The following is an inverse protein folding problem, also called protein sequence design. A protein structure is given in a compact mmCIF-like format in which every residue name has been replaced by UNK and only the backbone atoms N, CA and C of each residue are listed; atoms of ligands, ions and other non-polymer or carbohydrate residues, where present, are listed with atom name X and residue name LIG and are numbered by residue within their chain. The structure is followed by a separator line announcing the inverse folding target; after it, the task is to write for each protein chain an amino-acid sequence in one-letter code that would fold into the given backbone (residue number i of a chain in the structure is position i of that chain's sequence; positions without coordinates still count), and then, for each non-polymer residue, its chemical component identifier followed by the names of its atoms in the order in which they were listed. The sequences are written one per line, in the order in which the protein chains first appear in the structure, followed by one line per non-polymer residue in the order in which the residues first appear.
data_IF_400584018017
#
_entry.id   IF_400584018017
#
_cell.length_a   1.000
_cell.length_b   1.000
_cell.length_c   1.000
_cell.angle_alpha   90.00
_cell.angle_beta   90.00
_cell.angle_gamma   90.00
#
_symmetry.space_group_name_H-M   'P 1'
#
loop_
_entity.id
_entity.type
_entity.pdbx_description
1 polymer ?
#
# COMPACT_ATOMS: atom_id res chain seq x y z
N UNK A 1 19.36 13.53 14.75
CA UNK A 1 17.80 13.07 13.94
C UNK A 1 18.36 14.17 12.37
N UNK A 2 17.82 13.03 11.70
CA UNK A 2 17.67 13.25 10.47
C UNK A 2 16.36 14.39 10.17
N UNK A 3 16.38 15.52 10.38
CA UNK A 3 15.19 16.06 9.53
C UNK A 3 14.66 15.12 8.20
N UNK A 4 13.12 14.83 7.98
CA UNK A 4 12.75 14.25 7.05
C UNK A 4 12.35 15.58 6.30
N UNK A 5 13.13 15.64 5.24
CA UNK A 5 12.87 16.49 4.75
C UNK A 5 11.29 16.26 3.37
N UNK A 6 9.95 16.66 4.02
CA UNK A 6 9.00 15.80 3.07
C UNK A 6 8.91 16.79 2.08
N UNK A 7 10.08 17.58 1.28
CA UNK A 7 9.46 17.81 -0.12
C UNK A 7 9.90 17.06 -1.71
N UNK A 8 8.78 16.00 -1.58
CA UNK A 8 9.19 15.10 -2.98
C UNK A 8 7.81 15.21 -3.33
N UNK A 9 7.50 15.26 -4.88
CA UNK A 9 6.15 14.67 -5.53
C UNK A 9 6.07 13.22 -5.54
N UNK A 10 5.87 12.22 -5.12
CA UNK A 10 5.61 11.00 -5.51
C UNK A 10 6.36 10.43 -4.73
N UNK A 11 5.58 9.71 -3.32
CA UNK A 11 6.15 9.13 -2.32
C UNK A 11 5.17 7.49 -2.92
N UNK A 12 5.09 6.91 -3.67
CA UNK A 12 4.72 5.79 -4.23
C UNK A 12 5.71 4.29 -3.54
N UNK A 13 5.00 4.34 -2.57
CA UNK A 13 5.30 2.60 -2.08
C UNK A 13 5.34 1.63 -2.97
N UNK A 14 6.50 1.05 -2.46
CA UNK A 14 7.21 0.03 -3.66
C UNK A 14 7.01 -1.13 -3.30
N UNK A 15 6.95 -1.82 -4.36
CA UNK A 15 6.49 -3.76 -3.67
C UNK A 15 7.80 -4.20 -2.98
N UNK A 16 7.47 -4.82 -1.94
CA UNK A 16 8.55 -5.33 -1.65
C UNK A 16 9.18 -4.58 -0.07
N UNK A 17 8.88 -3.47 -0.20
CA UNK A 17 9.23 -2.09 0.93
C UNK A 17 8.99 -2.02 1.70
N UNK A 18 7.36 -2.42 1.73
CA UNK A 18 6.40 -1.85 3.06
C UNK A 18 6.63 -3.10 4.09
N UNK A 19 6.84 -2.79 5.32
CA UNK A 19 7.25 -3.47 6.47
C UNK A 19 5.28 -4.13 6.34
N UNK A 20 5.24 -5.31 7.05
CA UNK A 20 3.94 -5.96 7.81
C UNK A 20 3.25 -5.33 8.66
N UNK A 21 3.84 -4.18 9.54
CA UNK A 21 3.19 -3.36 10.12
C UNK A 21 2.60 -2.21 9.55
N UNK A 22 3.43 -1.49 8.75
CA UNK A 22 2.47 -0.95 7.95
C UNK A 22 1.71 -1.08 6.99
N UNK A 23 1.96 -2.65 6.59
CA UNK A 23 0.97 -2.50 5.80
C UNK A 23 -0.31 -2.83 6.52
N UNK A 24 -0.62 -3.49 7.24
CA UNK A 24 -1.58 -3.35 9.03
C UNK A 24 -1.79 -2.17 9.11
N UNK A 25 -1.17 -1.57 9.18
CA UNK A 25 -1.88 -0.05 9.66
C UNK A 25 -2.62 0.66 8.22
N UNK A 26 -2.28 0.84 7.25
CA UNK A 26 -2.68 0.97 5.94
C UNK A 26 -3.85 0.17 5.69
N UNK A 27 -3.73 -1.08 5.90
CA UNK A 27 -5.20 -2.22 5.42
C UNK A 27 -6.38 -1.81 6.78
N UNK A 28 -5.97 -2.05 7.98
CA UNK A 28 -7.16 -1.19 9.02
C UNK A 28 -7.60 -0.10 8.80
N UNK A 29 -6.96 1.16 8.50
CA UNK A 29 -7.75 2.48 8.24
C UNK A 29 -8.14 2.30 6.57
N UNK A 30 -7.97 1.72 5.52
CA UNK A 30 -8.79 1.64 4.09
C UNK A 30 -9.77 1.24 4.46
N UNK A 31 -10.64 1.30 3.22
CA UNK A 31 -11.90 1.03 3.15
C UNK A 31 -12.03 -0.99 2.45
N UNK A 32 -11.16 -1.72 2.32
CA UNK A 32 -10.63 -2.86 2.10
C UNK A 32 -10.63 -3.61 3.21
N UNK A 33 -12.11 -4.54 2.91
CA UNK A 33 -12.64 -5.34 3.42
C UNK A 33 -12.23 -7.08 2.98
N UNK A 34 -12.27 -7.36 1.72
CA UNK A 34 -12.13 -8.74 1.15
C UNK A 34 -10.30 -8.99 1.71
N UNK A 35 -10.40 -10.39 2.51
CA UNK A 35 -9.01 -11.13 2.84
C UNK A 35 -8.59 -11.47 1.81
N UNK A 36 -9.23 -12.17 0.60
CA UNK A 36 -8.57 -12.07 -0.83
C UNK A 36 -7.95 -10.84 -1.12
N UNK A 37 -8.46 -9.77 -1.06
CA UNK A 37 -7.53 -8.89 -1.51
C UNK A 37 -6.33 -8.32 -0.63
N UNK A 38 -6.54 -8.25 0.62
CA UNK A 38 -5.72 -7.87 1.61
C UNK A 38 -3.92 -8.60 1.62
N UNK A 39 -4.66 -10.29 0.91
CA UNK A 39 -3.77 -11.22 1.02
C UNK A 39 -3.01 -10.89 -0.25
N UNK A 40 -3.63 -10.56 -1.18
CA UNK A 40 -3.34 -9.68 -2.42
C UNK A 40 -2.09 -8.86 -2.39
N UNK A 41 -2.86 -7.35 -1.61
CA UNK A 41 -1.85 -6.37 -1.44
C UNK A 41 -0.35 -6.63 -0.40
N UNK A 42 -0.77 -7.51 0.66
CA UNK A 42 0.26 -8.34 0.82
C UNK A 42 1.42 -8.67 -0.15
N UNK A 43 0.88 -9.72 -0.33
CA UNK A 43 1.99 -10.49 -1.94
C UNK A 43 2.72 -9.36 -2.22
N UNK A 44 1.73 -8.17 -2.82
CA UNK A 44 2.51 -7.36 -3.47
C UNK A 44 3.63 -6.21 -2.81
N UNK A 45 3.00 -5.40 -1.83
CA UNK A 45 3.58 -4.61 -0.89
C UNK A 45 4.58 -5.03 -0.18
N UNK A 46 4.41 -6.49 0.61
CA UNK A 46 5.54 -6.59 1.55
C UNK A 46 5.79 -7.65 1.32
N UNK A 47 5.68 -8.76 0.41
CA UNK A 47 6.69 -9.96 -0.04
C UNK A 47 7.04 -9.46 -1.62
N UNK A 48 6.72 -8.48 -2.34
CA UNK A 48 7.13 -7.93 -3.47
C UNK A 48 6.72 -8.63 -4.79
N UNK A 49 5.78 -9.45 -4.37
CA UNK A 49 5.14 -10.13 -5.60
C UNK A 49 5.15 -9.33 -6.70
N UNK A 50 5.06 -9.98 -8.12
CA UNK A 50 4.70 -9.35 -9.22
C UNK A 50 3.37 -9.21 -9.57
N UNK A 51 2.45 -8.64 -10.11
CA UNK A 51 0.97 -8.25 -10.35
C UNK A 51 0.51 -9.35 -10.86
N UNK A 52 1.18 -9.67 -11.99
CA UNK A 52 0.73 -11.34 -12.64
C UNK A 52 0.73 -12.48 -11.68
N UNK A 53 1.99 -12.91 -10.60
CA UNK A 53 2.06 -13.63 -9.93
C UNK A 53 0.92 -13.74 -8.47
N UNK A 54 0.75 -12.18 -7.87
CA UNK A 54 -0.40 -11.84 -7.17
C UNK A 54 -1.50 -12.38 -7.20
N UNK A 55 -2.15 -12.15 -8.89
CA UNK A 55 -3.26 -11.85 -9.42
C UNK A 55 -3.71 -13.16 -9.67
N UNK A 56 -2.74 -14.25 -9.81
CA UNK A 56 -3.13 -15.61 -9.72
C UNK A 56 -3.09 -16.91 -8.58
N UNK A 57 -2.36 -16.24 -7.96
CA UNK A 57 -2.09 -17.06 -6.37
C UNK A 57 -3.88 -16.42 -5.52
N UNK A 58 -3.78 -14.98 -5.64
CA UNK A 58 -5.22 -14.96 -4.82
C UNK A 58 -6.13 -15.09 -5.60
N UNK A 59 -6.22 -15.48 -6.89
CA UNK A 59 -7.68 -15.24 -8.19
C UNK A 59 -7.89 -14.17 -8.07
N UNK A 60 -7.61 -13.09 -7.81
CA UNK A 60 -7.97 -11.49 -8.35
C UNK A 60 -7.83 -10.85 -9.82
N UNK A 61 -9.07 -10.15 -9.96
CA UNK A 61 -8.84 -9.97 -11.36
C UNK A 61 -7.67 -9.05 -11.18
N UNK A 62 -6.76 -8.61 -12.40
CA UNK A 62 -6.16 -8.01 -12.36
C UNK A 62 -6.53 -6.04 -12.57
N UNK A 63 -7.38 -6.09 -13.27
CA UNK A 63 -8.22 -4.26 -13.01
C UNK A 63 -8.21 -4.15 -11.70
N UNK A 64 -8.73 -4.93 -10.80
CA UNK A 64 -9.68 -4.64 -9.53
C UNK A 64 -8.17 -4.67 -8.78
N UNK A 65 -6.89 -5.59 -8.57
CA UNK A 65 -6.24 -5.24 -7.99
C UNK A 65 -5.01 -4.33 -7.92
N UNK A 66 -5.17 -3.64 -9.36
CA UNK A 66 -4.60 -2.43 -10.11
C UNK A 66 -5.24 -0.59 -9.30
N UNK A 67 -6.94 -1.31 -9.25
CA UNK A 67 -7.16 -0.42 -8.29
C UNK A 67 -6.87 -0.44 -6.64
N UNK A 68 -6.93 -0.99 -6.51
CA UNK A 68 -6.84 -1.46 -4.96
C UNK A 68 -5.29 -1.11 -4.61
N UNK A 69 -4.32 -1.60 -5.31
CA UNK A 69 -3.06 -0.56 -5.11
C UNK A 69 -2.90 0.64 -5.40
N UNK A 70 -3.74 1.48 -5.94
CA UNK A 70 -3.88 3.04 -6.40
C UNK A 70 -4.60 3.45 -5.34
N UNK A 71 -5.73 2.85 -4.43
CA UNK A 71 -6.62 2.74 -2.90
C UNK A 71 -5.10 3.37 -1.80
N UNK A 72 -4.17 2.09 -1.96
CA UNK A 72 -2.83 2.37 -0.63
C UNK A 72 -2.39 3.14 -1.05
N UNK A 73 -2.02 3.16 -2.15
CA UNK A 73 -0.91 4.31 -2.51
C UNK A 73 -1.27 5.64 -1.92
N UNK A 74 -3.08 6.47 -2.58
CA UNK A 74 -3.40 7.28 -2.07
C UNK A 74 -3.87 7.26 -0.67
N UNK A 75 -3.93 6.32 0.02
CA UNK A 75 -3.99 6.69 1.27
C UNK A 75 -2.54 7.21 2.00
N UNK A 76 -1.75 6.42 1.94
CA UNK A 76 -0.53 6.83 2.17
C UNK A 76 0.02 8.10 1.73
N UNK A 77 -0.33 8.30 0.97
CA UNK A 77 0.16 10.17 0.52
C UNK A 77 -0.96 11.04 1.43
N UNK A 78 -2.18 10.50 1.66
CA UNK A 78 -2.62 11.51 2.68
C UNK A 78 -2.34 11.19 3.80
N UNK A 79 -1.77 10.42 4.24
CA UNK A 79 -0.93 10.05 5.41
C UNK A 79 0.02 10.97 5.70
N UNK A 80 0.35 10.78 4.62
CA UNK A 80 2.03 11.53 4.93
C UNK A 80 1.96 13.34 4.79
N UNK A 81 0.11 13.65 4.23
CA UNK A 81 0.00 15.05 4.05
C UNK A 81 -0.10 15.60 5.27
N UNK A 82 -0.95 14.57 5.95
CA UNK A 82 -1.50 14.77 7.08
C UNK A 82 -0.88 15.33 8.64
N UNK A 83 0.55 14.38 8.17
CA UNK A 83 1.67 14.34 9.44
C UNK A 83 1.93 15.65 9.68
N UNK A 84 2.50 16.18 9.38
CA UNK A 84 2.74 17.69 9.68
C UNK A 84 1.88 18.55 10.37
N UNK A 85 0.30 18.38 10.24
CA UNK A 85 -0.46 19.37 10.72
C UNK A 85 -0.78 18.54 12.17
N UNK A 86 -0.48 17.35 12.81
CA UNK A 86 -0.31 16.71 14.24
C UNK A 86 0.54 16.81 14.84
N UNK A 87 1.45 17.51 14.40
CA UNK A 87 3.00 17.73 15.22
C UNK A 87 3.06 19.11 15.50
#
# INVERSE_FOLDING_TARGET
MKKIEFTHPGYALQPGEVTEEQFRLLVDISPVRSAKVIMALRDYFVLGHSRKLVCERNQVNPGYLSIKIREIQALCRRILELYPHLS
#
